data_IF_759214359975
#
_entry.id   IF_759214359975
#
_cell.length_a   1.000
_cell.length_b   1.000
_cell.length_c   1.000
_cell.angle_alpha   90.00
_cell.angle_beta   90.00
_cell.angle_gamma   90.00
#
_symmetry.space_group_name_H-M   'P 1'
#
loop_
_entity.id
_entity.type
_entity.pdbx_description
1 polymer ?
#
# COMPACT_ATOMS: atom_id res chain seq x y z
N UNK A 1 -1.50 -12.62 -11.84
CA UNK A 1 -1.18 -13.72 -13.03
C UNK A 1 -2.34 -14.60 -13.04
N UNK A 2 -3.49 -15.06 -12.00
CA UNK A 2 -3.91 -16.32 -11.93
C UNK A 2 -5.36 -15.74 -12.72
N UNK A 3 -5.25 -14.36 -12.49
CA UNK A 3 -6.89 -14.03 -14.01
C UNK A 3 -6.46 -13.60 -15.44
N UNK A 4 -5.15 -13.78 -15.82
CA UNK A 4 -3.99 -13.24 -17.05
C UNK A 4 -3.99 -15.20 -17.46
N UNK A 5 -3.55 -15.78 -16.72
CA UNK A 5 -3.18 -17.33 -17.07
C UNK A 5 -3.12 -18.10 -16.23
N UNK A 6 -3.46 -19.43 -16.86
CA UNK A 6 -4.20 -20.57 -15.74
C UNK A 6 -5.81 -20.62 -15.62
N UNK A 7 -6.61 -19.90 -16.53
CA UNK A 7 -7.84 -20.27 -16.67
C UNK A 7 -7.98 -21.78 -17.12
N UNK A 8 -8.95 -22.42 -17.22
CA UNK A 8 -9.61 -23.92 -17.29
C UNK A 8 -10.46 -24.08 -18.12
N UNK A 9 -10.11 -23.66 -19.54
CA UNK A 9 -10.78 -23.18 -20.50
C UNK A 9 -10.02 -23.95 -21.70
N UNK A 10 -9.27 -24.72 -21.46
CA UNK A 10 -8.52 -25.27 -22.65
C UNK A 10 -7.37 -24.36 -23.11
N UNK A 11 -6.94 -23.79 -22.87
CA UNK A 11 -5.77 -22.51 -23.34
C UNK A 11 -4.42 -23.18 -23.07
N UNK A 12 -4.38 -23.89 -21.41
CA UNK A 12 -3.22 -24.04 -21.02
C UNK A 12 -2.99 -25.96 -21.14
N UNK A 13 -1.80 -26.54 -21.49
CA UNK A 13 -1.11 -27.84 -21.76
C UNK A 13 -0.91 -28.59 -20.73
N UNK A 14 -1.23 -29.19 -20.37
CA UNK A 14 -0.22 -30.18 -19.21
C UNK A 14 0.79 -30.81 -19.48
N UNK A 15 1.59 -30.75 -18.64
CA UNK A 15 2.75 -31.13 -18.77
C UNK A 15 3.94 -30.68 -19.74
N UNK A 16 2.95 -29.19 -19.95
CA UNK A 16 4.14 -28.18 -20.47
C UNK A 16 3.74 -26.83 -19.96
N UNK A 17 2.78 -26.18 -20.00
CA UNK A 17 2.29 -24.91 -18.86
C UNK A 17 2.27 -25.37 -17.75
N UNK A 18 1.57 -26.44 -17.50
CA UNK A 18 1.76 -26.81 -15.85
C UNK A 18 1.89 -28.03 -15.57
N UNK A 19 2.40 -28.73 -14.48
CA UNK A 19 2.75 -29.92 -14.15
C UNK A 19 1.90 -30.83 -14.03
N UNK A 20 1.95 -32.14 -15.09
CA UNK A 20 1.78 -33.53 -14.97
C UNK A 20 1.76 -34.22 -13.93
N UNK A 21 1.10 -33.38 -12.44
CA UNK A 21 1.39 -34.22 -11.24
C UNK A 21 -0.15 -34.63 -10.51
N UNK A 22 -0.29 -35.82 -10.10
CA UNK A 22 -2.06 -35.78 -8.93
C UNK A 22 -1.87 -34.36 -7.96
N UNK A 23 -2.92 -33.83 -7.76
CA UNK A 23 -2.66 -32.79 -6.40
C UNK A 23 -2.32 -31.48 -7.58
N UNK A 24 -2.10 -31.24 -8.55
CA UNK A 24 -1.42 -29.92 -9.27
C UNK A 24 -2.81 -29.60 -9.74
N UNK A 25 -3.17 -28.47 -9.30
CA UNK A 25 -4.83 -27.53 -9.67
C UNK A 25 -4.99 -27.78 -11.67
N UNK A 26 -5.37 -28.81 -11.98
CA UNK A 26 -5.92 -28.46 -13.54
C UNK A 26 -5.96 -27.20 -13.93
N UNK A 27 -4.90 -26.26 -15.03
CA UNK A 27 -5.36 -24.91 -15.68
C UNK A 27 -4.01 -24.04 -14.99
N UNK A 28 -3.31 -24.07 -13.62
CA UNK A 28 -2.94 -23.64 -12.53
C UNK A 28 -1.52 -23.37 -13.76
N UNK A 29 -0.77 -22.51 -13.98
CA UNK A 29 0.21 -21.89 -14.61
C UNK A 29 1.20 -21.28 -13.58
N UNK A 30 2.05 -21.85 -13.31
CA UNK A 30 3.17 -21.34 -12.28
C UNK A 30 3.66 -20.32 -12.76
N UNK A 31 3.93 -19.11 -12.17
CA UNK A 31 4.33 -17.45 -12.97
C UNK A 31 5.40 -17.31 -11.81
N UNK A 32 6.73 -17.21 -12.07
CA UNK A 32 8.50 -17.01 -10.96
C UNK A 32 7.63 -15.64 -10.96
N UNK A 33 7.16 -15.32 -9.90
CA UNK A 33 7.15 -13.57 -9.65
C UNK A 33 8.81 -13.70 -8.87
N UNK A 34 10.06 -12.54 -9.59
CA UNK A 34 10.72 -11.97 -8.95
C UNK A 34 10.87 -10.95 -7.99
N UNK A 35 11.56 -11.02 -7.01
CA UNK A 35 11.52 -9.74 -5.78
C UNK A 35 13.18 -9.25 -5.03
N UNK A 36 13.42 -8.85 -5.04
CA UNK A 36 14.49 -7.96 -4.21
C UNK A 36 14.34 -7.72 -2.40
N UNK A 37 15.17 -7.46 -2.17
CA UNK A 37 15.55 -7.13 -0.62
C UNK A 37 14.34 -5.63 -0.77
N UNK A 38 13.59 -5.43 0.10
CA UNK A 38 13.16 -3.81 0.36
C UNK A 38 13.80 -2.83 0.15
N UNK A 39 14.87 -2.78 0.75
CA UNK A 39 15.96 -1.96 0.83
C UNK A 39 16.89 -1.69 -0.15
N UNK A 40 16.76 -2.55 -1.07
CA UNK A 40 17.45 -2.22 -2.33
C UNK A 40 16.12 -2.31 -3.26
N UNK A 41 14.87 -2.65 -3.53
CA UNK A 41 13.98 -1.94 -4.65
C UNK A 41 13.63 -0.74 -4.52
N UNK A 42 14.36 -0.15 -6.08
CA UNK A 42 14.34 1.15 -6.25
C UNK A 42 13.07 1.25 -6.97
N UNK A 43 12.00 -0.20 -7.46
CA UNK A 43 10.73 0.01 -7.92
C UNK A 43 9.47 0.34 -7.59
N UNK A 44 9.31 -0.85 -6.89
CA UNK A 44 8.18 -0.68 -6.07
C UNK A 44 8.19 -0.06 -5.14
N UNK A 45 9.02 0.43 -4.11
CA UNK A 45 8.97 0.85 -2.62
C UNK A 45 9.09 2.60 -2.44
N UNK A 46 7.51 3.04 -2.71
CA UNK A 46 7.42 4.53 -2.87
C UNK A 46 7.63 5.43 -1.73
N UNK A 47 8.72 4.46 -0.70
CA UNK A 47 8.76 5.34 0.73
C UNK A 47 10.43 4.91 0.85
N UNK A 48 11.06 4.83 -0.08
CA UNK A 48 12.59 4.28 0.07
C UNK A 48 13.08 5.75 0.59
N UNK A 49 14.23 5.09 1.36
CA UNK A 49 14.95 6.01 2.06
C UNK A 49 15.30 6.98 1.08
N UNK A 50 14.60 8.56 0.98
CA UNK A 50 15.16 10.10 0.35
C UNK A 50 15.39 10.91 0.74
N UNK A 51 16.08 11.24 0.97
CA UNK A 51 16.48 12.80 2.18
C UNK A 51 15.95 13.95 1.49
N UNK A 52 16.09 13.79 0.29
CA UNK A 52 15.68 15.04 -1.00
C UNK A 52 13.88 14.95 -0.43
N UNK A 53 13.21 14.02 -0.03
CA UNK A 53 11.53 13.69 -0.10
C UNK A 53 11.15 14.68 1.17
N UNK A 54 11.99 13.79 1.93
CA UNK A 54 11.81 14.90 3.15
C UNK A 54 12.42 15.89 3.58
N UNK A 55 13.32 16.73 2.90
CA UNK A 55 13.45 17.68 2.97
C UNK A 55 12.10 19.04 2.21
N UNK A 56 11.87 18.38 0.74
CA UNK A 56 10.63 18.93 0.13
C UNK A 56 9.49 18.73 1.12
N UNK A 57 9.34 17.60 2.05
CA UNK A 57 7.89 17.81 2.69
C UNK A 57 8.20 18.51 3.83
N UNK A 58 9.61 19.04 4.19
CA UNK A 58 10.00 19.94 5.50
C UNK A 58 9.76 21.27 4.82
N UNK A 59 9.83 21.75 3.72
CA UNK A 59 9.90 23.10 3.08
C UNK A 59 8.00 22.69 2.61
N UNK A 60 7.55 21.98 2.12
CA UNK A 60 6.22 22.06 1.87
C UNK A 60 5.37 22.91 2.95
N UNK A 61 5.35 21.91 4.10
CA UNK A 61 4.99 22.38 5.77
C UNK A 61 5.42 23.76 6.01
N UNK A 62 6.65 24.44 5.42
CA UNK A 62 6.61 25.64 5.59
C UNK A 62 5.79 26.94 4.74
N UNK A 63 5.02 26.47 3.47
CA UNK A 63 4.32 27.06 2.94
C UNK A 63 3.06 27.86 4.09
N UNK A 64 2.38 28.99 3.22
CA UNK A 64 1.16 29.48 4.26
C UNK A 64 0.30 28.51 3.61
N UNK A 65 -0.08 27.93 2.11
CA UNK A 65 -1.21 26.71 1.64
C UNK A 65 -1.57 25.50 3.22
N UNK A 66 0.32 25.47 3.57
CA UNK A 66 -0.18 23.76 4.39
C UNK A 66 0.23 24.32 5.66
N UNK A 67 0.21 25.36 5.95
CA UNK A 67 0.23 26.27 7.36
C UNK A 67 -1.55 26.57 7.61
N UNK A 68 -2.06 26.95 6.66
CA UNK A 68 -3.54 27.83 6.67
C UNK A 68 -4.50 26.37 6.86
N UNK A 69 -4.44 25.24 5.85
CA UNK A 69 -4.90 24.66 6.14
C UNK A 69 -5.01 23.57 7.11
N UNK A 70 -3.15 23.03 7.67
CA UNK A 70 -3.06 22.60 9.05
C UNK A 70 -3.80 23.23 10.56
N UNK A 71 -3.59 24.62 10.37
CA UNK A 71 -4.17 25.36 11.36
C UNK A 71 -5.58 25.90 11.51
N UNK A 72 -6.57 25.40 10.27
CA UNK A 72 -7.89 25.34 10.05
C UNK A 72 -8.75 24.46 11.43
N UNK A 73 -10.14 24.85 11.80
CA UNK A 73 -10.76 24.62 13.04
C UNK A 73 -10.91 23.31 12.79
N UNK A 74 -11.07 23.08 11.85
CA UNK A 74 -11.79 21.64 11.18
C UNK A 74 -10.32 20.41 11.59
N UNK A 75 -9.69 20.82 10.65
CA UNK A 75 -8.18 20.19 10.77
C UNK A 75 -7.51 19.35 12.16
N UNK A 76 -7.69 20.96 13.29
CA UNK A 76 -6.82 20.75 14.15
C UNK A 76 -8.16 19.77 15.24
N UNK A 77 -9.20 19.95 14.97
CA UNK A 77 -10.76 19.36 15.46
C UNK A 77 -10.76 17.49 15.45
N UNK A 78 -10.18 17.66 13.90
CA UNK A 78 -9.90 15.93 13.70
C UNK A 78 -9.16 15.65 14.28
N UNK A 79 -7.98 16.14 14.26
CA UNK A 79 -6.40 15.39 14.92
C UNK A 79 -6.90 15.44 16.43
N UNK A 80 -7.33 16.06 17.41
CA UNK A 80 -7.78 15.97 18.21
C UNK A 80 -8.51 14.94 18.68
N UNK A 81 -9.84 14.47 17.73
CA UNK A 81 -10.87 13.66 18.08
C UNK A 81 -10.41 12.27 17.89
N UNK A 82 -9.54 12.11 16.82
CA UNK A 82 -8.83 10.98 16.12
C UNK A 82 -7.82 10.50 17.41
N UNK A 83 -6.71 11.65 18.19
CA UNK A 83 -5.77 11.21 18.92
C UNK A 83 -6.40 10.65 20.42
N UNK A 84 -7.59 11.58 20.90
CA UNK A 84 -8.63 10.85 22.12
C UNK A 84 -9.00 10.08 22.03
N UNK A 85 -9.36 9.16 20.90
CA UNK A 85 -10.23 7.96 20.78
C UNK A 85 -9.34 6.84 20.21
N UNK A 86 -8.22 6.97 19.53
CA UNK A 86 -7.52 6.11 18.99
C UNK A 86 -6.14 6.06 20.22
N UNK A 87 -6.17 6.73 21.04
CA UNK A 87 -4.62 6.99 22.44
C UNK A 87 -3.31 6.95 21.82
N UNK A 88 -3.48 7.64 20.03
CA UNK A 88 -2.20 7.49 19.99
C UNK A 88 -1.79 9.44 19.11
N UNK A 89 -0.78 9.96 19.04
CA UNK A 89 -0.76 10.85 18.65
C UNK A 89 -1.11 11.40 17.08
N UNK A 90 -2.14 11.67 16.90
CA UNK A 90 -2.11 11.41 15.37
C UNK A 90 -2.14 12.87 14.68
N UNK A 91 -1.54 12.93 14.22
CA UNK A 91 -1.14 14.31 13.20
C UNK A 91 -1.17 14.18 11.61
N UNK A 92 -0.16 14.69 11.20
CA UNK A 92 -0.32 14.99 8.78
C UNK A 92 0.14 14.19 8.75
N UNK A 93 1.73 13.39 9.49
CA UNK A 93 2.27 12.68 8.98
C UNK A 93 1.72 11.15 9.04
N UNK A 94 1.36 10.90 10.06
CA UNK A 94 0.44 9.77 10.18
C UNK A 94 -0.94 9.44 10.35
N UNK A 95 -1.66 10.24 9.92
CA UNK A 95 -3.35 10.12 9.64
C UNK A 95 -3.32 8.67 8.91
N UNK A 96 -2.66 8.34 7.94
CA UNK A 96 -3.18 7.66 7.08
C UNK A 96 -3.24 5.56 7.96
N UNK A 97 -2.67 5.30 9.27
CA UNK A 97 -2.81 4.83 10.08
C UNK A 97 -3.97 4.42 10.53
N UNK A 98 -5.14 5.45 10.58
CA UNK A 98 -6.34 5.48 11.44
C UNK A 98 -7.23 5.13 9.59
N UNK A 99 -7.11 6.06 8.53
CA UNK A 99 -7.92 5.62 7.23
C UNK A 99 -7.59 3.98 6.73
N UNK A 100 -6.75 4.01 7.02
CA UNK A 100 -6.39 2.80 6.19
C UNK A 100 -7.02 1.23 7.18
N UNK A 101 -6.94 1.47 8.28
CA UNK A 101 -7.63 0.60 9.82
C UNK A 101 -9.17 0.58 9.91
N UNK A 102 -9.54 1.67 9.40
CA UNK A 102 -11.02 1.72 9.37
C UNK A 102 -11.54 1.24 7.82
N UNK A 103 -10.42 1.91 7.18
CA UNK A 103 -10.94 1.35 5.41
C UNK A 103 -11.05 -0.68 5.52
N UNK A 104 -10.59 -0.99 6.46
CA UNK A 104 -10.33 -2.40 6.05
C UNK A 104 -10.91 -2.92 6.94
N UNK A 105 -11.18 -2.51 8.45
CA UNK A 105 -12.06 -3.35 9.48
C UNK A 105 -13.62 -2.76 9.21
N UNK A 106 -14.22 -1.43 8.52
CA UNK A 106 -15.38 -1.02 8.33
C UNK A 106 -15.95 -0.78 7.37
N UNK A 107 -15.14 -1.31 6.61
CA UNK A 107 -15.76 -1.58 4.59
C UNK A 107 -16.07 -2.81 4.65
N UNK A 108 -17.83 -3.46 5.20
CA UNK A 108 -18.34 -4.24 4.56
C UNK A 108 -19.91 -4.10 4.17
#
# INVERSE_FOLDING_TARGET
MMGMYGQNDGSSTKGVDYPDVQGWPVGFVPIAVHTVDHDTDHTLVPHASCDRRDWLWGMAKQSEEVKDFLNSSDVRNLFKKLSTNCKEDIHVDNLWIVRDALLIEVST
#
